data_IF_529422628433
#
_entry.id   IF_529422628433
#
_cell.length_a   1.000
_cell.length_b   1.000
_cell.length_c   1.000
_cell.angle_alpha   90.00
_cell.angle_beta   90.00
_cell.angle_gamma   90.00
#
_symmetry.space_group_name_H-M   'P 1'
#
loop_
_entity.id
_entity.type
_entity.pdbx_description
1 polymer ?
#
# COMPACT_ATOMS: atom_id res chain seq x y z
N UNK A 1 -24.64 3.68 10.91
CA UNK A 1 -23.50 3.13 11.72
C UNK A 1 -22.95 2.55 10.46
N UNK A 2 -21.15 2.81 10.35
CA UNK A 2 -20.72 2.44 9.27
C UNK A 2 -20.39 1.16 9.80
N UNK A 3 -20.27 0.13 8.78
CA UNK A 3 -19.74 -1.28 8.43
C UNK A 3 -18.10 -1.15 9.04
N UNK A 4 -18.13 -2.32 9.24
CA UNK A 4 -16.61 -2.64 9.64
C UNK A 4 -15.84 -2.52 8.23
N UNK A 5 -16.73 -3.04 7.41
CA UNK A 5 -15.85 -3.13 5.72
C UNK A 5 -15.79 -1.74 5.75
N UNK A 6 -16.41 -0.84 5.55
CA UNK A 6 -17.00 0.54 5.19
C UNK A 6 -15.44 1.43 6.43
N UNK A 7 -15.19 0.98 7.95
CA UNK A 7 -14.07 1.62 8.23
C UNK A 7 -12.77 1.46 7.53
N UNK A 8 -12.60 -0.13 7.04
CA UNK A 8 -11.45 -0.70 6.76
C UNK A 8 -11.28 0.07 5.11
N UNK A 9 -12.36 0.01 4.14
CA UNK A 9 -12.00 0.93 3.38
C UNK A 9 -11.84 2.41 3.28
N UNK A 10 -12.05 3.11 4.53
CA UNK A 10 -12.01 4.56 4.29
C UNK A 10 -10.41 4.75 5.31
N UNK A 11 -9.99 3.41 5.83
CA UNK A 11 -8.48 3.37 6.46
C UNK A 11 -7.27 3.13 5.28
N UNK A 12 -7.90 2.59 4.14
CA UNK A 12 -6.92 2.59 2.82
C UNK A 12 -6.92 3.08 2.49
N UNK A 13 -8.22 4.04 2.26
CA UNK A 13 -8.16 5.51 0.91
C UNK A 13 -7.31 6.45 2.07
N UNK A 14 -7.24 6.61 3.02
CA UNK A 14 -6.52 7.47 4.25
C UNK A 14 -4.49 7.14 4.26
N UNK A 15 -4.51 5.81 4.36
CA UNK A 15 -3.07 5.20 4.09
C UNK A 15 -2.99 5.16 2.71
N UNK A 16 -3.87 5.42 1.34
CA UNK A 16 -3.16 5.53 0.10
C UNK A 16 -3.07 7.29 0.27
N UNK A 17 -3.57 8.09 0.31
CA UNK A 17 -3.58 9.62 0.06
C UNK A 17 -2.23 10.10 1.44
N UNK A 18 -1.55 9.52 2.67
CA UNK A 18 -1.10 9.44 3.70
C UNK A 18 0.64 9.29 3.37
N UNK A 19 0.46 8.04 2.68
CA UNK A 19 1.60 7.26 1.93
C UNK A 19 2.11 7.48 0.34
N UNK A 20 1.20 7.92 0.10
CA UNK A 20 1.41 7.98 -1.72
C UNK A 20 2.71 9.36 -1.83
N UNK A 21 2.74 10.73 -1.68
CA UNK A 21 3.63 11.78 -1.51
C UNK A 21 4.79 11.17 -1.00
N UNK A 22 5.04 10.08 0.13
CA UNK A 22 6.63 10.04 0.56
C UNK A 22 6.93 8.47 -0.41
N UNK A 23 6.03 8.09 -0.69
CA UNK A 23 6.89 6.85 -1.95
C UNK A 23 7.34 7.47 -3.03
N UNK A 24 6.12 8.13 -3.59
CA UNK A 24 6.64 9.56 -4.81
C UNK A 24 7.80 9.65 -4.65
N UNK A 25 8.08 10.53 -3.51
CA UNK A 25 9.40 11.77 -3.10
C UNK A 25 10.55 10.43 -3.35
N UNK A 26 10.62 9.21 -2.59
CA UNK A 26 11.53 8.43 -2.04
C UNK A 26 11.96 7.63 -3.36
N UNK A 27 10.64 7.27 -4.41
CA UNK A 27 11.11 6.53 -5.85
C UNK A 27 11.74 7.73 -6.50
N UNK A 28 11.57 8.79 -6.67
CA UNK A 28 11.80 9.99 -7.76
C UNK A 28 13.50 10.30 -6.46
N UNK A 29 13.85 10.26 -5.64
CA UNK A 29 15.18 10.13 -5.50
C UNK A 29 15.98 9.33 -5.79
N UNK A 30 15.79 8.12 -5.60
CA UNK A 30 16.54 7.00 -6.08
C UNK A 30 16.41 6.72 -7.49
N UNK A 31 15.61 6.33 -8.45
CA UNK A 31 15.21 6.23 -9.30
C UNK A 31 15.17 7.53 -10.70
N UNK A 32 15.40 8.89 -10.37
CA UNK A 32 15.23 10.15 -10.92
C UNK A 32 14.06 9.92 -11.86
N UNK A 33 14.38 10.19 -13.16
CA UNK A 33 13.17 10.25 -14.30
C UNK A 33 12.35 8.81 -14.30
N UNK A 34 13.47 7.52 -13.79
CA UNK A 34 13.05 6.19 -14.54
C UNK A 34 11.73 5.76 -13.21
N UNK A 35 11.42 6.80 -12.07
CA UNK A 35 10.86 6.47 -11.01
C UNK A 35 9.65 5.76 -11.60
N UNK A 36 8.70 6.26 -12.26
CA UNK A 36 7.36 5.89 -12.75
C UNK A 36 7.63 4.03 -13.63
N UNK A 37 8.73 4.16 -14.18
CA UNK A 37 9.10 2.72 -14.71
C UNK A 37 9.43 1.55 -13.63
N UNK A 38 10.26 1.99 -12.67
CA UNK A 38 10.30 0.99 -11.66
C UNK A 38 9.38 0.78 -10.50
N UNK A 39 8.39 2.01 -10.45
CA UNK A 39 7.00 1.26 -9.90
C UNK A 39 5.91 0.63 -10.97
N UNK A 40 5.80 0.98 -12.34
CA UNK A 40 5.20 -0.51 -13.17
C UNK A 40 5.65 -1.55 -13.08
N UNK A 41 6.87 -1.45 -13.13
CA UNK A 41 7.69 -2.85 -13.15
C UNK A 41 7.22 -4.07 -11.33
N UNK A 42 6.70 -3.26 -10.39
CA UNK A 42 6.43 -4.13 -9.13
C UNK A 42 4.86 -4.83 -9.41
N UNK A 43 4.27 -4.20 -10.33
CA UNK A 43 2.59 -4.51 -10.52
C UNK A 43 2.22 -5.05 -11.51
N UNK A 44 3.70 -5.87 -12.50
CA UNK A 44 3.55 -5.91 -13.79
C UNK A 44 3.57 -7.81 -13.67
N UNK A 45 4.91 -7.93 -12.69
CA UNK A 45 5.14 -9.16 -12.02
C UNK A 45 3.21 -10.12 -11.19
N UNK A 46 2.65 -8.72 -10.61
CA UNK A 46 1.38 -8.71 -10.07
C UNK A 46 0.24 -8.93 -10.59
N UNK A 47 -0.06 -9.73 -12.18
CA UNK A 47 -0.93 -10.19 -13.08
C UNK A 47 -2.13 -10.54 -12.57
N UNK A 48 -3.34 -9.64 -11.99
CA UNK A 48 -4.31 -10.30 -11.91
C UNK A 48 -5.23 -8.87 -12.72
N UNK A 49 -4.82 -7.46 -12.81
CA UNK A 49 -5.20 -6.20 -13.18
C UNK A 49 -5.49 -6.41 -14.44
N UNK A 50 -5.63 -6.50 -15.36
CA UNK A 50 -5.75 -5.98 -16.83
C UNK A 50 -5.68 -4.10 -16.78
N UNK A 51 -5.06 -3.78 -16.39
CA UNK A 51 -4.44 -2.06 -16.77
C UNK A 51 -5.31 -1.49 -18.01
N UNK A 52 -6.14 -0.02 -18.46
CA UNK A 52 -6.52 -0.12 -19.53
C UNK A 52 -5.36 0.56 -19.84
N UNK A 53 -5.17 0.31 -21.68
CA UNK A 53 -4.25 1.01 -22.63
C UNK A 53 -4.37 2.57 -22.32
N UNK A 54 -3.59 3.02 -21.53
CA UNK A 54 -3.41 4.56 -21.19
C UNK A 54 -2.91 4.93 -20.10
N UNK A 55 -2.02 5.94 -19.93
CA UNK A 55 -0.81 6.17 -18.91
C UNK A 55 -1.43 6.55 -17.49
N UNK A 56 -2.52 6.39 -17.16
CA UNK A 56 -2.39 6.75 -15.69
C UNK A 56 -2.23 5.51 -14.78
N UNK A 57 -1.24 5.81 -14.25
CA UNK A 57 -0.97 4.87 -12.82
C UNK A 57 -1.95 4.73 -11.86
N UNK A 58 -3.16 4.20 -11.56
CA UNK A 58 -4.23 4.23 -10.57
C UNK A 58 -3.51 4.04 -9.53
N UNK A 59 -3.13 4.48 -8.04
CA UNK A 59 -2.69 4.10 -7.02
C UNK A 59 -3.59 4.32 -6.10
N UNK A 60 -4.04 2.88 -5.76
CA UNK A 60 -4.64 2.04 -5.07
C UNK A 60 -3.34 1.82 -3.88
N UNK A 61 -4.04 1.57 -2.59
CA UNK A 61 -3.70 0.77 -1.24
C UNK A 61 -2.76 -0.60 -1.64
N UNK A 62 -3.03 -1.23 -2.32
CA UNK A 62 -2.81 -2.63 -2.90
C UNK A 62 -1.68 -2.01 -4.11
N UNK A 63 -1.35 -1.44 -4.62
CA UNK A 63 -0.17 -0.61 -5.56
C UNK A 63 0.52 -0.02 -4.90
N UNK A 64 -0.08 0.72 -3.84
CA UNK A 64 1.31 1.29 -3.30
C UNK A 64 2.32 0.37 -2.05
N UNK A 65 1.09 -0.30 -1.40
CA UNK A 65 1.65 -1.51 -0.50
C UNK A 65 2.69 -2.59 -1.37
N UNK A 66 2.24 -2.70 -2.39
CA UNK A 66 3.66 -3.54 -3.25
C UNK A 66 4.80 -2.96 -3.68
N UNK A 67 4.64 -1.97 -4.38
CA UNK A 67 5.40 -1.27 -4.47
C UNK A 67 6.43 -0.79 -3.48
N UNK A 68 5.67 -0.48 -2.23
CA UNK A 68 6.83 -0.47 -1.30
C UNK A 68 7.68 -2.01 -0.69
N UNK A 69 6.52 -2.99 -0.78
CA UNK A 69 7.42 -4.21 -0.38
C UNK A 69 8.64 -4.67 -1.34
N UNK A 70 7.95 -4.37 -2.41
CA UNK A 70 9.39 -4.86 -3.39
C UNK A 70 10.53 -3.87 -3.53
N UNK A 71 10.55 -2.55 -3.40
CA UNK A 71 11.23 -1.69 -3.53
C UNK A 71 11.61 -1.47 -1.68
N UNK A 72 11.48 -2.34 -1.01
CA UNK A 72 12.03 -2.24 0.34
C UNK A 72 13.78 -2.28 0.46
N UNK A 73 13.96 -3.00 0.20
CA UNK A 73 15.73 -3.19 0.29
C UNK A 73 16.29 -2.38 -0.14
N UNK A 74 15.93 -1.61 -1.65
CA UNK A 74 16.50 -0.71 -1.82
C UNK A 74 16.44 0.95 -1.58
N UNK A 75 15.18 1.10 -1.72
CA UNK A 75 14.65 2.55 -1.40
C UNK A 75 14.28 2.49 -0.04
N UNK A 76 13.78 1.98 0.52
CA UNK A 76 12.63 2.32 1.92
C UNK A 76 13.49 1.80 3.08
N UNK A 77 13.92 1.12 3.17
CA UNK A 77 15.22 0.10 4.36
C UNK A 77 16.03 1.38 4.82
N UNK A 78 16.38 2.46 4.07
CA UNK A 78 17.66 3.56 4.58
C UNK A 78 16.15 4.84 5.56
N UNK A 79 15.25 4.63 5.02
CA UNK A 79 14.43 5.64 5.85
C UNK A 79 13.63 4.79 6.85
N UNK A 80 12.73 3.46 6.66
CA UNK A 80 12.26 2.84 7.66
C UNK A 80 12.99 1.33 8.35
N UNK A 81 12.26 1.59 9.29
CA UNK A 81 12.37 0.00 9.87
C UNK A 81 12.42 -1.61 9.59
N UNK A 82 12.83 -2.28 10.49
CA UNK A 82 11.75 -3.36 10.63
C UNK A 82 10.35 -3.87 11.00
N UNK A 83 10.41 -2.66 11.89
CA UNK A 83 8.71 -2.61 12.01
C UNK A 83 7.66 -2.33 11.16
N UNK A 84 8.13 -0.98 10.67
CA UNK A 84 7.37 -0.58 9.54
C UNK A 84 6.91 -1.60 8.17
N UNK A 85 8.22 -2.48 8.19
CA UNK A 85 8.40 -3.20 7.04
C UNK A 85 6.83 -4.56 7.71
N UNK A 86 6.96 -4.66 8.95
CA UNK A 86 5.97 -5.68 9.57
C UNK A 86 4.36 -4.98 9.10
N UNK A 87 4.63 -3.63 9.27
CA UNK A 87 2.99 -3.19 9.57
C UNK A 87 2.45 -2.82 7.80
N UNK A 88 3.24 -3.17 6.80
CA UNK A 88 3.33 -3.05 5.65
C UNK A 88 2.88 -4.73 5.09
N UNK A 89 3.21 -5.36 5.36
CA UNK A 89 3.06 -6.92 5.82
C UNK A 89 1.46 -7.28 5.82
N UNK A 90 1.01 -6.65 7.07
CA UNK A 90 0.25 -6.80 8.10
C UNK A 90 -0.84 -5.92 7.13
N UNK A 91 -1.06 -4.74 6.57
CA UNK A 91 -2.03 -4.14 6.19
C UNK A 91 -2.59 -4.60 4.45
N UNK A 92 -1.05 -5.52 3.94
CA UNK A 92 -1.27 -5.73 2.66
C UNK A 92 -2.03 -7.33 3.19
N UNK A 93 -2.02 -8.32 4.05
CA UNK A 93 -2.75 -8.95 4.25
C UNK A 93 -4.49 -8.94 4.42
N UNK A 94 -4.46 -8.12 5.39
CA UNK A 94 -6.08 -7.07 5.23
C UNK A 94 -6.40 -7.08 4.28
N UNK A 95 -5.65 -5.92 3.23
CA UNK A 95 -6.65 -5.27 2.11
C UNK A 95 -6.79 -7.04 0.99
N UNK A 96 -5.96 -7.67 1.25
CA UNK A 96 -6.26 -9.00 0.73
C UNK A 96 -7.33 -9.61 0.89
N UNK A 97 -7.59 -10.01 2.20
CA UNK A 97 -8.38 -10.90 2.72
C UNK A 97 -9.81 -9.50 2.23
N UNK A 98 -9.98 -8.27 2.59
CA UNK A 98 -10.76 -7.12 1.81
C UNK A 98 -11.08 -7.53 0.61
N UNK A 99 -9.97 -7.74 -0.50
CA UNK A 99 -10.35 -7.93 -1.69
C UNK A 99 -11.35 -8.90 -2.02
N UNK A 100 -10.98 -10.01 -0.92
CA UNK A 100 -11.46 -11.61 -1.33
C UNK A 100 -12.94 -11.97 -0.65
N UNK A 101 -13.67 -10.82 -0.33
CA UNK A 101 -14.74 -10.50 0.33
C UNK A 101 -14.96 -10.97 2.17
N UNK A 102 -14.12 -11.39 2.34
CA UNK A 102 -14.00 -12.13 3.79
C UNK A 102 -14.66 -11.42 4.85
N UNK A 103 -15.19 -12.18 5.74
CA UNK A 103 -15.60 -11.32 6.75
C UNK A 103 -14.81 -10.26 7.94
N UNK A 104 -14.92 -9.55 8.32
CA UNK A 104 -14.07 -8.97 9.25
C UNK A 104 -14.71 -8.62 10.88
N UNK A 105 -14.51 -9.08 11.61
CA UNK A 105 -14.51 -8.80 13.01
C UNK A 105 -14.20 -7.39 13.79
N UNK A 106 -14.09 -7.01 14.72
CA UNK A 106 -13.92 -5.42 15.58
C UNK A 106 -12.85 -5.61 15.17
N UNK A 107 -12.18 -6.81 16.06
CA UNK A 107 -10.51 -6.77 16.70
C UNK A 107 -10.04 -6.71 15.12
N UNK A 108 -10.20 -7.17 14.01
CA UNK A 108 -9.17 -7.47 12.75
C UNK A 108 -9.51 -5.46 12.43
N UNK A 109 -10.60 -5.18 12.28
CA UNK A 109 -11.14 -3.60 12.05
C UNK A 109 -10.06 -2.66 12.38
N UNK A 110 -10.08 -2.85 14.15
CA UNK A 110 -9.52 -2.59 15.02
C UNK A 110 -8.00 -1.94 14.60
N UNK A 111 -7.32 -3.50 14.47
CA UNK A 111 -5.75 -3.89 14.31
C UNK A 111 -5.58 -3.26 12.98
N UNK A 112 -6.53 -3.48 11.75
CA UNK A 112 -6.38 -2.76 10.82
C UNK A 112 -5.75 -1.59 10.91
N UNK A 113 -6.90 -1.02 11.51
CA UNK A 113 -7.12 0.92 11.59
C UNK A 113 -5.51 1.16 12.78
N UNK A 114 -5.52 0.70 13.49
CA UNK A 114 -4.07 1.18 14.61
C UNK A 114 -3.02 0.56 13.62
N UNK A 115 -2.54 -0.13 13.11
CA UNK A 115 -1.49 -0.60 12.19
C UNK A 115 -1.20 0.92 10.55
N UNK A 116 -2.41 1.01 10.40
CA UNK A 116 -2.69 2.62 9.64
C UNK A 116 -1.94 3.51 10.22
N UNK A 117 -2.90 3.83 11.07
CA UNK A 117 -2.53 5.27 11.81
C UNK A 117 -0.67 4.86 12.56
N UNK A 118 -0.15 3.85 13.05
CA UNK A 118 1.27 3.36 13.32
C UNK A 118 1.80 3.97 11.82
N UNK A 119 2.01 3.20 10.84
CA UNK A 119 2.59 3.58 9.25
C UNK A 119 1.71 4.93 9.10
N UNK A 120 1.49 5.73 9.55
CA UNK A 120 1.03 7.01 8.62
C UNK A 120 1.94 7.83 9.92
N UNK A 121 1.95 8.06 10.99
CA UNK A 121 2.85 8.77 12.18
C UNK A 121 4.37 8.50 12.23
#
# INVERSE_FOLDING_TARGET
MLTNRERVTRGLELLTEGLYPFVERQLRAFYKDDWLRAARRSYREDRSRILPKGDVVRWDAHTLLTVMWDHWNSVFKQKLGPLERSLVCEIRDFRNRWAHQQDFDFCDTFRVLDSIERLLR
#
